data_IF_694779811281
#
_entry.id   IF_694779811281
#
_cell.length_a   1.000
_cell.length_b   1.000
_cell.length_c   1.000
_cell.angle_alpha   90.00
_cell.angle_beta   90.00
_cell.angle_gamma   90.00
#
_symmetry.space_group_name_H-M   'P 1'
#
loop_
_entity.id
_entity.type
_entity.pdbx_description
1 polymer ?
#
# COMPACT_ATOMS: atom_id res chain seq x y z
N UNK A 1 -4.82 1.46 2.33
CA UNK A 1 -3.86 1.22 0.84
C UNK A 1 -2.70 1.06 0.57
N UNK A 2 -1.97 0.07 0.62
CA UNK A 2 -0.53 -0.12 0.76
C UNK A 2 -0.06 0.85 -0.87
N UNK A 3 -0.11 1.92 -1.33
CA UNK A 3 -0.03 2.43 -2.62
C UNK A 3 1.57 2.35 -2.27
N UNK A 4 2.43 2.47 -1.42
CA UNK A 4 3.77 2.36 -1.76
C UNK A 4 4.12 0.94 -2.34
N UNK A 5 3.38 -0.46 -1.47
CA UNK A 5 3.99 -1.69 -1.61
C UNK A 5 3.92 -1.89 -3.28
N UNK A 6 3.10 -1.45 -3.82
CA UNK A 6 2.81 -1.62 -5.29
C UNK A 6 3.11 -1.15 -6.36
N UNK A 7 3.90 0.18 -5.85
CA UNK A 7 4.84 0.68 -6.75
C UNK A 7 6.28 -0.23 -6.53
N UNK A 8 6.82 -0.39 -5.38
CA UNK A 8 7.87 -1.28 -5.30
C UNK A 8 8.05 -2.54 -6.14
N UNK A 9 6.69 -3.57 -6.52
CA UNK A 9 6.74 -4.78 -6.75
C UNK A 9 6.41 -4.67 -8.56
N UNK A 10 6.03 -3.38 -8.59
CA UNK A 10 6.01 -3.02 -10.29
C UNK A 10 7.30 -2.60 -10.65
N UNK A 11 7.87 -1.99 -9.90
CA UNK A 11 9.49 -1.63 -10.05
C UNK A 11 10.26 -2.66 -10.40
N UNK A 12 10.09 -4.17 -9.25
CA UNK A 12 10.71 -4.72 -9.64
C UNK A 12 10.36 -5.78 -10.63
N UNK A 13 9.82 -5.82 -11.21
CA UNK A 13 8.93 -6.69 -12.21
C UNK A 13 9.43 -5.81 -13.96
N UNK A 14 10.21 -4.64 -13.68
CA UNK A 14 10.24 -3.71 -14.60
C UNK A 14 8.70 -3.09 -15.35
N UNK A 15 7.91 -2.68 -14.36
CA UNK A 15 6.36 -1.95 -14.88
C UNK A 15 6.04 -0.72 -14.76
N UNK A 16 5.29 -0.40 -15.87
CA UNK A 16 5.34 0.85 -16.30
C UNK A 16 4.20 2.05 -14.70
N UNK A 17 5.89 2.47 -14.26
CA UNK A 17 5.11 3.44 -12.88
C UNK A 17 3.74 4.55 -13.14
N UNK A 18 4.00 4.80 -14.09
CA UNK A 18 2.48 6.21 -15.03
C UNK A 18 1.48 4.77 -14.73
N UNK A 19 1.10 3.95 -15.21
CA UNK A 19 0.52 2.99 -15.45
C UNK A 19 -0.26 2.59 -13.77
N UNK A 20 0.77 2.30 -13.57
CA UNK A 20 0.79 1.85 -11.74
C UNK A 20 0.40 3.20 -10.94
N UNK A 21 0.56 4.04 -11.65
CA UNK A 21 -0.05 5.22 -10.47
C UNK A 21 -1.09 5.86 -11.08
N UNK A 22 -1.89 5.68 -11.92
CA UNK A 22 -2.72 5.94 -12.36
C UNK A 22 -4.18 4.89 -11.55
N UNK A 23 -4.04 3.09 -11.77
CA UNK A 23 -4.77 2.82 -11.27
C UNK A 23 -5.09 2.46 -9.63
N UNK A 24 -3.79 2.80 -8.90
CA UNK A 24 -3.77 3.00 -7.56
C UNK A 24 -4.55 4.25 -7.26
N UNK A 25 -4.37 5.63 -7.94
CA UNK A 25 -4.98 7.08 -7.60
C UNK A 25 -6.64 6.64 -7.76
N UNK A 26 -7.02 5.60 -8.99
CA UNK A 26 -8.18 5.06 -9.14
C UNK A 26 -8.89 4.26 -7.75
N UNK A 27 -7.99 3.36 -7.39
CA UNK A 27 -8.40 2.73 -6.16
C UNK A 27 -8.95 2.97 -5.09
N UNK A 28 -7.99 4.48 -4.94
CA UNK A 28 -7.30 4.95 -3.53
C UNK A 28 -9.05 5.68 -3.72
N UNK A 29 -9.21 6.17 -4.74
CA UNK A 29 -10.54 7.70 -5.17
C UNK A 29 -11.63 6.60 -4.73
N UNK A 30 -11.84 5.43 -5.53
CA UNK A 30 -13.09 4.43 -5.14
C UNK A 30 -13.00 4.58 -3.79
N UNK A 31 -12.10 4.15 -3.21
CA UNK A 31 -11.81 3.56 -1.76
C UNK A 31 -12.91 4.92 -0.93
N UNK A 32 -12.25 6.37 -0.78
CA UNK A 32 -12.61 7.25 -0.59
C UNK A 32 -14.10 7.76 -0.36
N UNK A 33 -14.88 7.70 -1.84
CA UNK A 33 -15.81 8.17 -2.48
C UNK A 33 -16.65 6.86 -2.00
N UNK A 34 -16.56 5.64 -1.58
CA UNK A 34 -17.90 4.79 -1.67
C UNK A 34 -17.35 3.68 -0.78
N UNK A 35 -16.41 3.32 -0.67
CA UNK A 35 -15.99 2.17 0.20
C UNK A 35 -16.07 2.92 1.66
N UNK A 36 -14.87 3.66 2.34
CA UNK A 36 -15.51 4.22 3.18
C UNK A 36 -16.83 5.14 3.84
N UNK A 37 -17.71 5.44 3.32
CA UNK A 37 -19.05 5.96 3.70
C UNK A 37 -19.85 5.04 3.94
N UNK A 38 -19.71 3.77 2.64
CA UNK A 38 -20.86 2.85 3.10
C UNK A 38 -20.31 1.55 4.14
N UNK A 39 -19.09 1.87 4.30
CA UNK A 39 -18.58 1.20 5.74
C UNK A 39 -19.02 2.10 7.19
N UNK A 40 -18.52 3.48 6.46
CA UNK A 40 -19.58 4.39 8.17
C UNK A 40 -20.48 4.30 8.64
N UNK A 41 -21.80 4.23 7.07
CA UNK A 41 -23.26 3.53 7.07
C UNK A 41 -23.27 2.53 8.42
N UNK A 42 -22.84 1.35 7.74
CA UNK A 42 -22.88 -0.13 7.98
C UNK A 42 -22.67 0.39 9.71
N UNK A 43 -21.24 0.72 10.04
CA UNK A 43 -20.67 0.73 11.11
C UNK A 43 -21.76 1.65 12.49
N UNK A 44 -22.64 2.43 11.67
CA UNK A 44 -23.18 3.49 12.30
C UNK A 44 -24.52 3.04 12.87
N UNK A 45 -24.58 2.12 11.99
CA UNK A 45 -26.24 0.95 11.97
C UNK A 45 -26.22 0.19 13.11
N UNK A 46 -24.76 -0.34 13.36
CA UNK A 46 -24.90 -1.02 14.42
C UNK A 46 -23.98 -0.61 15.88
N UNK A 47 -24.08 0.60 15.76
CA UNK A 47 -23.85 1.28 17.01
C UNK A 47 -22.66 1.11 17.83
N UNK A 48 -21.77 0.59 16.70
CA UNK A 48 -20.13 0.89 17.40
C UNK A 48 -19.59 2.00 17.34
N UNK A 49 -19.14 2.41 18.34
CA UNK A 49 -18.37 3.98 18.42
C UNK A 49 -17.32 3.98 17.59
N UNK A 50 -17.73 4.82 16.75
CA UNK A 50 -16.01 4.88 15.46
C UNK A 50 -15.30 6.28 16.74
N UNK A 51 -13.76 5.04 17.28
CA UNK A 51 -12.95 6.02 17.78
C UNK A 51 -12.13 7.26 17.02
N UNK A 52 -12.74 8.71 16.94
CA UNK A 52 -12.63 9.01 16.10
C UNK A 52 -11.33 9.73 16.03
N UNK A 53 -10.45 10.01 17.81
CA UNK A 53 -9.59 11.00 18.13
C UNK A 53 -8.09 9.74 17.88
N UNK A 54 -8.35 7.97 17.84
CA UNK A 54 -7.08 7.81 17.60
C UNK A 54 -6.94 7.36 15.78
N UNK A 55 -7.98 7.49 15.26
CA UNK A 55 -7.84 7.82 13.76
C UNK A 55 -7.31 8.89 13.07
N UNK A 56 -7.91 10.05 13.80
CA UNK A 56 -7.09 11.40 13.58
C UNK A 56 -5.75 11.15 13.83
N UNK A 57 -5.32 11.16 15.32
CA UNK A 57 -3.65 10.41 15.27
C UNK A 57 -3.11 9.67 14.24
N UNK A 58 -3.89 8.58 14.08
CA UNK A 58 -3.00 7.73 13.29
C UNK A 58 -2.78 8.26 11.84
N UNK A 59 -3.88 8.55 11.18
CA UNK A 59 -3.87 9.61 9.80
C UNK A 59 -2.83 10.89 10.03
N UNK A 60 -2.82 11.34 10.75
CA UNK A 60 -2.04 12.74 11.00
C UNK A 60 -0.73 12.44 11.22
N UNK A 61 -0.27 11.11 12.17
CA UNK A 61 1.00 10.77 12.34
C UNK A 61 1.78 9.76 10.86
N UNK A 62 0.72 8.76 10.48
CA UNK A 62 1.32 7.94 9.44
C UNK A 62 0.49 8.38 8.35
N UNK A 63 0.42 9.82 7.91
CA UNK A 63 0.17 9.95 6.33
C UNK A 63 0.32 11.74 6.39
N UNK A 64 0.34 12.33 7.47
CA UNK A 64 0.31 13.83 6.78
C UNK A 64 1.63 14.49 7.34
N UNK A 65 1.93 13.58 8.40
CA UNK A 65 3.46 13.94 8.58
C UNK A 65 4.71 13.73 7.76
N UNK A 66 5.02 12.22 7.25
CA UNK A 66 5.59 11.76 6.26
C UNK A 66 4.86 12.84 5.07
N UNK A 67 4.14 12.78 4.62
CA UNK A 67 3.82 13.36 3.19
C UNK A 67 4.62 14.57 2.99
N UNK A 68 4.26 15.75 4.69
CA UNK A 68 5.04 17.37 4.53
C UNK A 68 6.31 17.42 4.54
N UNK A 69 7.20 15.81 4.85
CA UNK A 69 8.38 15.68 4.95
C UNK A 69 8.92 15.52 3.88
N UNK A 70 8.15 14.94 3.08
CA UNK A 70 8.69 14.14 1.53
C UNK A 70 8.13 15.44 0.75
N UNK A 71 7.50 15.91 0.51
CA UNK A 71 7.60 17.43 -0.21
C UNK A 71 8.34 18.45 0.34
N UNK A 72 8.79 18.90 1.23
CA UNK A 72 9.69 19.73 1.95
C UNK A 72 11.03 19.12 1.24
N UNK A 73 11.20 18.06 1.50
CA UNK A 73 12.90 17.34 0.75
C UNK A 73 13.12 17.37 -0.32
N UNK A 74 11.86 17.16 -1.20
CA UNK A 74 11.69 17.24 -2.57
C UNK A 74 11.61 18.97 -3.18
N UNK A 75 11.44 19.68 -2.53
CA UNK A 75 11.50 21.21 -2.99
C UNK A 75 12.90 21.10 -2.95
N UNK A 76 13.39 21.21 -1.77
CA UNK A 76 15.18 21.43 -1.64
C UNK A 76 15.73 20.59 -2.55
N UNK A 77 15.62 19.45 -2.83
CA UNK A 77 16.31 18.65 -4.08
C UNK A 77 16.26 19.24 -5.32
N UNK A 78 14.80 19.49 -5.55
CA UNK A 78 14.70 20.32 -6.90
C UNK A 78 15.11 21.86 -7.29
N UNK A 79 14.99 22.26 -5.92
CA UNK A 79 15.85 23.84 -6.02
C UNK A 79 17.75 23.77 -6.71
N UNK A 80 18.28 22.26 -6.17
CA UNK A 80 19.43 21.92 -6.24
C UNK A 80 19.99 21.17 -8.06
N UNK A 81 18.31 21.45 -8.55
CA UNK A 81 18.37 20.73 -9.97
C UNK A 81 18.31 19.37 -10.07
N UNK A 82 17.41 18.82 -11.19
CA UNK A 82 16.96 17.73 -11.52
C UNK A 82 17.85 16.52 -11.09
N UNK A 83 19.19 16.66 -11.12
CA UNK A 83 20.54 15.55 -11.28
C UNK A 83 20.46 14.93 -10.23
N UNK A 84 20.22 16.27 -8.92
CA UNK A 84 20.43 16.05 -7.48
C UNK A 84 19.16 15.28 -6.91
N UNK A 85 17.99 15.52 -7.42
CA UNK A 85 16.88 14.80 -7.15
C UNK A 85 17.24 13.30 -7.73
N UNK A 86 17.48 12.92 -8.60
CA UNK A 86 17.78 11.63 -9.18
C UNK A 86 18.81 11.29 -8.28
N UNK A 87 19.90 11.81 -8.36
CA UNK A 87 21.10 11.08 -7.38
C UNK A 87 20.42 10.62 -5.91
N UNK A 88 19.59 11.48 -5.37
CA UNK A 88 19.01 11.05 -4.18
C UNK A 88 18.15 10.26 -4.13
N UNK A 89 17.15 10.07 -4.84
CA UNK A 89 15.68 8.74 -5.27
C UNK A 89 16.66 7.72 -5.95
N UNK A 90 17.54 7.42 -6.25
CA UNK A 90 18.67 6.56 -6.47
C UNK A 90 19.53 5.59 -5.37
N UNK A 91 19.70 6.63 -4.41
CA UNK A 91 19.93 6.13 -3.27
C UNK A 91 19.18 6.00 -2.24
N UNK A 92 17.96 6.41 -2.12
CA UNK A 92 16.84 6.14 -0.88
C UNK A 92 15.97 4.52 -1.58
N UNK A 93 15.95 4.49 -3.27
CA UNK A 93 15.17 2.96 -3.78
C UNK A 93 15.56 1.97 -3.12
N UNK A 94 16.71 1.41 -2.64
CA UNK A 94 17.45 0.37 -1.96
C UNK A 94 16.83 0.27 -0.60
N UNK A 95 16.43 1.48 0.27
CA UNK A 95 16.29 1.74 1.42
C UNK A 95 14.78 1.14 1.33
N UNK A 96 14.09 1.52 0.39
CA UNK A 96 12.80 1.41 0.23
C UNK A 96 12.08 -0.35 0.63
N UNK A 97 12.86 -0.96 -0.53
CA UNK A 97 12.66 -2.55 -0.78
C UNK A 97 13.03 -2.94 0.48
N UNK A 98 14.37 -2.87 0.96
CA UNK A 98 14.82 -3.26 2.44
C UNK A 98 13.35 -3.28 3.02
N UNK A 99 13.29 -1.74 3.71
CA UNK A 99 11.92 -1.83 4.47
C UNK A 99 10.85 -2.23 4.07
N UNK A 100 10.41 -2.72 3.35
CA UNK A 100 9.44 -3.54 2.63
C UNK A 100 9.78 -4.91 2.82
N UNK A 101 11.02 -5.58 2.58
CA UNK A 101 11.10 -7.23 3.03
C UNK A 101 11.38 -7.09 4.01
N UNK A 102 11.88 -6.41 5.09
CA UNK A 102 12.10 -6.45 6.48
C UNK A 102 10.94 -6.65 6.77
N UNK A 103 9.54 -5.49 7.04
CA UNK A 103 8.01 -5.58 7.04
C UNK A 103 7.88 -6.87 6.87
N UNK A 104 7.62 -7.42 5.69
CA UNK A 104 7.20 -8.86 5.43
C UNK A 104 8.16 -9.97 6.22
N UNK A 105 9.00 -9.98 6.37
CA UNK A 105 9.86 -10.71 7.82
C UNK A 105 9.73 -10.68 9.03
N UNK A 106 9.20 -9.53 9.51
CA UNK A 106 8.75 -9.03 10.87
C UNK A 106 7.29 -9.90 10.93
N UNK A 107 6.32 -9.50 9.77
CA UNK A 107 4.89 -9.88 9.70
C UNK A 107 5.00 -11.50 9.60
N UNK A 108 5.78 -12.40 9.06
CA UNK A 108 6.19 -13.84 9.24
C UNK A 108 6.26 -14.05 10.60
N UNK A 109 7.33 -13.32 11.16
CA UNK A 109 8.00 -13.65 12.39
C UNK A 109 6.81 -14.01 13.43
N UNK A 110 6.24 -12.36 13.65
CA UNK A 110 5.37 -12.44 14.76
C UNK A 110 3.79 -13.31 14.62
N UNK A 111 3.96 -13.54 13.46
CA UNK A 111 2.59 -14.64 13.35
C UNK A 111 2.92 -15.87 12.81
N UNK A 112 4.14 -16.17 13.43
CA UNK A 112 4.65 -17.54 13.44
C UNK A 112 3.91 -18.49 13.85
N UNK A 113 3.46 -18.77 15.27
CA UNK A 113 2.31 -19.28 16.36
C UNK A 113 1.56 -19.59 15.12
N UNK A 114 0.50 -18.38 15.04
CA UNK A 114 -0.34 -18.63 14.18
C UNK A 114 -0.98 -19.61 12.88
N UNK A 115 0.85 -19.44 12.36
CA UNK A 115 0.78 -20.14 11.29
C UNK A 115 1.04 -21.87 11.42
N UNK A 116 1.74 -22.05 12.24
CA UNK A 116 1.82 -23.69 12.69
C UNK A 116 0.80 -24.47 13.09
N UNK A 117 -0.10 -23.34 14.76
CA UNK A 117 -1.75 -23.72 14.84
C UNK A 117 -2.43 -24.12 13.92
N UNK A 118 -2.99 -22.99 12.98
CA UNK A 118 -4.05 -22.85 11.71
C UNK A 118 -3.40 -22.92 10.78
N UNK A 119 -3.36 -24.33 9.99
CA UNK A 119 -2.73 -24.05 8.95
C UNK A 119 -4.12 -24.60 7.63
N UNK A 120 -5.02 -24.88 8.18
CA UNK A 120 -6.30 -25.37 7.54
C UNK A 120 -6.91 -23.91 7.14
N UNK A 121 -7.14 -22.89 8.21
CA UNK A 121 -7.77 -21.86 8.09
C UNK A 121 -6.88 -21.09 7.04
N UNK A 122 -5.97 -20.96 7.28
CA UNK A 122 -5.13 -20.27 6.24
C UNK A 122 -4.96 -20.82 4.88
N UNK A 123 -4.94 -21.64 4.85
CA UNK A 123 -5.20 -22.51 3.27
C UNK A 123 -6.64 -22.06 2.83
N UNK A 124 -7.49 -21.91 3.88
CA UNK A 124 -8.83 -21.69 3.28
C UNK A 124 -9.02 -20.62 3.04
N UNK A 125 -8.17 -19.28 3.86
CA UNK A 125 -8.41 -17.77 3.12
C UNK A 125 -7.49 -17.49 1.86
N UNK A 126 -6.40 -18.48 1.86
CA UNK A 126 -5.03 -18.01 0.76
C UNK A 126 -5.68 -18.82 -0.40
N UNK A 127 -6.45 -20.04 -0.45
CA UNK A 127 -6.56 -20.65 -2.26
C UNK A 127 -7.78 -19.71 -2.62
N UNK A 128 -8.72 -18.98 -2.41
CA UNK A 128 -9.84 -18.14 -2.64
C UNK A 128 -9.11 -16.80 -2.98
N UNK A 129 -8.18 -16.25 -2.40
CA UNK A 129 -7.38 -14.95 -2.65
C UNK A 129 -6.22 -15.29 -3.83
N UNK A 130 -5.40 -16.24 -3.24
CA UNK A 130 -4.49 -16.62 -4.80
C UNK A 130 -5.28 -17.01 -6.04
N UNK A 131 -6.78 -17.63 -6.27
CA UNK A 131 -7.65 -17.73 -7.21
C UNK A 131 -7.58 -16.05 -7.83
N UNK A 132 -8.23 -15.41 -6.55
CA UNK A 132 -8.76 -13.62 -7.04
C UNK A 132 -7.46 -13.22 -7.98
N UNK A 133 -6.46 -13.23 -7.24
CA UNK A 133 -5.08 -12.49 -7.63
C UNK A 133 -4.95 -13.13 -9.44
N UNK A 134 -4.56 -13.99 -9.43
CA UNK A 134 -4.63 -14.73 -10.82
C UNK A 134 -5.49 -14.63 -11.39
N UNK A 135 -6.21 -14.51 -11.24
CA UNK A 135 -7.60 -14.71 -12.01
C UNK A 135 -7.80 -12.57 -12.99
N UNK A 136 -7.83 -11.84 -11.92
CA UNK A 136 -7.79 -10.76 -12.05
C UNK A 136 -6.62 -10.75 -13.04
N UNK A 137 -5.29 -10.48 -12.36
CA UNK A 137 -3.89 -10.50 -13.13
C UNK A 137 -4.17 -11.13 -14.35
N UNK A 138 -4.55 -12.25 -14.54
CA UNK A 138 -4.62 -12.33 -16.18
C UNK A 138 -5.42 -12.20 -17.01
N UNK A 139 -6.43 -11.51 -16.50
CA UNK A 139 -7.72 -11.05 -17.09
C UNK A 139 -7.04 -9.58 -17.69
N UNK A 140 -6.18 -8.89 -16.69
CA UNK A 140 -6.42 -7.52 -16.98
C UNK A 140 -4.68 -7.67 -18.14
N UNK A 141 -3.93 -8.71 -17.79
CA UNK A 141 -2.95 -9.01 -18.58
C UNK A 141 -3.72 -9.36 -20.02
N UNK A 142 -4.49 -10.24 -20.36
CA UNK A 142 -5.38 -10.49 -21.92
C UNK A 142 -5.77 -9.55 -22.36
N UNK A 143 -6.44 -8.22 -21.09
CA UNK A 143 -6.84 -7.74 -22.17
C UNK A 143 -6.13 -6.52 -22.52
N UNK A 144 -4.89 -6.49 -22.17
CA UNK A 144 -3.73 -5.12 -22.11
C UNK A 144 -2.83 -5.33 -23.25
N UNK A 145 -2.83 -6.73 -23.82
CA UNK A 145 -2.33 -7.41 -25.06
C UNK A 145 -3.22 -7.13 -26.06
#
# INVERSE_FOLDING_TARGET
>A
PCTAMVFVWSRLTNGDPYFTLSQVALNDSIMIFAFAPIVALLLGISSITVPWDTLFTSVVLYIVIPVILAQIMRKQLLARGQAAFDAAMNKIQPWSVAALLLTLVLLFAFQGDAILKQPLIIALLAVPILIQVFFNSSLAYLLNR
#
